data_IF_188615684489
#
_entry.id   IF_188615684489
#
_cell.length_a   1.000
_cell.length_b   1.000
_cell.length_c   1.000
_cell.angle_alpha   90.00
_cell.angle_beta   90.00
_cell.angle_gamma   90.00
#
_symmetry.space_group_name_H-M   'P 1'
#
loop_
_entity.id
_entity.type
_entity.pdbx_description
1 polymer ?
#
# COMPACT_ATOMS: atom_id res chain seq x y z
N UNK A 1 -1.99 17.00 1.61
CA UNK A 1 -3.00 15.83 0.44
C UNK A 1 -3.97 15.28 1.72
N UNK A 2 -5.59 15.45 1.23
CA UNK A 2 -6.28 14.34 2.11
C UNK A 2 -6.89 13.56 1.58
N UNK A 3 -7.14 12.24 2.25
CA UNK A 3 -7.83 10.68 1.70
C UNK A 3 -8.69 11.07 0.84
N UNK A 4 -8.83 9.99 -0.19
CA UNK A 4 -9.91 9.76 -1.12
C UNK A 4 -11.43 9.64 -0.34
N UNK A 5 -12.68 10.26 -0.52
CA UNK A 5 -13.71 9.95 0.22
C UNK A 5 -14.50 8.87 0.23
N UNK A 6 -13.74 8.28 -1.28
CA UNK A 6 -14.73 6.84 -1.98
C UNK A 6 -13.73 6.06 -1.14
N UNK A 7 -14.51 4.99 -0.50
CA UNK A 7 -14.08 3.94 -0.19
C UNK A 7 -13.58 2.76 -0.81
N UNK A 8 -12.84 1.87 -1.07
CA UNK A 8 -12.41 0.89 -1.57
C UNK A 8 -14.15 0.08 -2.08
N UNK A 9 -14.41 -0.51 -3.01
CA UNK A 9 -15.54 -1.00 -3.81
C UNK A 9 -15.86 -2.29 -2.04
N UNK A 10 -16.97 -2.54 -1.66
CA UNK A 10 -17.36 -3.06 -0.70
C UNK A 10 -17.70 -4.53 -0.98
N UNK A 11 -16.84 -5.34 -0.81
CA UNK A 11 -17.21 -7.20 -2.08
C UNK A 11 -16.37 -7.00 -2.68
N UNK A 12 -15.56 -6.45 -3.12
CA UNK A 12 -14.48 -7.11 -4.29
C UNK A 12 -13.50 -7.55 -3.82
N UNK A 13 -12.91 -8.41 -4.51
CA UNK A 13 -11.80 -9.62 -3.96
C UNK A 13 -10.54 -8.78 -4.70
N UNK A 14 -9.35 -8.93 -4.05
CA UNK A 14 -8.08 -7.80 -4.23
C UNK A 14 -8.03 -9.10 -5.81
N UNK A 15 -7.34 -8.87 -6.75
CA UNK A 15 -6.62 -9.53 -7.76
C UNK A 15 -5.72 -10.32 -7.54
N UNK A 16 -4.26 -10.09 -6.39
CA UNK A 16 -3.49 -11.05 -5.49
C UNK A 16 -3.53 -10.32 -4.02
N UNK A 17 -3.02 -11.02 -3.34
CA UNK A 17 -3.48 -11.03 -1.96
C UNK A 17 -2.71 -12.15 -1.18
N UNK A 18 -1.60 -11.94 -0.02
CA UNK A 18 -0.35 -12.31 0.34
C UNK A 18 -0.20 -11.98 1.89
N UNK A 19 -0.55 -13.32 2.53
CA UNK A 19 0.47 -12.99 4.16
C UNK A 19 1.93 -13.03 4.26
N UNK A 20 1.85 -11.63 5.02
CA UNK A 20 3.38 -11.48 4.70
C UNK A 20 3.72 -12.14 6.10
N UNK A 21 5.43 -12.31 6.37
CA UNK A 21 5.86 -12.76 7.91
C UNK A 21 5.89 -11.53 8.36
N UNK A 22 5.78 -11.95 10.12
CA UNK A 22 5.97 -10.63 11.34
C UNK A 22 7.42 -10.41 11.38
N UNK A 23 7.87 -10.48 10.18
CA UNK A 23 9.42 -9.72 10.67
C UNK A 23 9.98 -8.70 10.05
N UNK A 24 11.04 -8.50 10.39
CA UNK A 24 11.93 -7.74 9.31
C UNK A 24 12.12 -8.19 7.96
N UNK A 25 11.89 -9.16 7.66
CA UNK A 25 12.06 -9.86 6.18
C UNK A 25 10.75 -9.55 5.14
N UNK A 26 9.61 -9.00 6.11
CA UNK A 26 8.39 -8.48 5.41
C UNK A 26 8.64 -7.43 3.97
N UNK A 27 9.21 -6.49 4.45
CA UNK A 27 9.42 -5.60 3.35
C UNK A 27 10.18 -6.49 2.02
N UNK A 28 11.05 -6.99 2.47
CA UNK A 28 11.61 -7.41 1.32
C UNK A 28 10.40 -8.80 0.35
N UNK A 29 10.17 -9.32 1.56
CA UNK A 29 9.28 -10.88 0.52
C UNK A 29 8.12 -9.93 -0.03
N UNK A 30 7.12 -9.01 0.47
CA UNK A 30 6.51 -7.85 -0.30
C UNK A 30 7.17 -7.56 -1.59
N UNK A 31 8.24 -6.81 -1.95
CA UNK A 31 8.70 -6.20 -2.94
C UNK A 31 8.81 -7.68 -4.05
N UNK A 32 9.20 -8.50 -3.34
CA UNK A 32 9.52 -9.86 -4.25
C UNK A 32 7.90 -10.41 -4.65
N UNK A 33 7.08 -10.56 -4.10
CA UNK A 33 6.01 -10.42 -4.54
C UNK A 33 5.10 -9.90 -5.56
N UNK A 34 5.13 -8.36 -4.95
CA UNK A 34 5.19 -7.20 -5.46
C UNK A 34 5.64 -7.50 -7.83
N UNK A 35 6.79 -7.31 -7.35
CA UNK A 35 7.72 -7.40 -8.24
C UNK A 35 7.20 -8.52 -9.54
N UNK A 36 6.67 -9.69 -8.83
CA UNK A 36 6.01 -11.03 -9.56
C UNK A 36 4.64 -10.58 -10.14
N UNK A 37 4.01 -9.76 -9.77
CA UNK A 37 2.58 -9.48 -10.11
C UNK A 37 2.38 -8.07 -10.91
N UNK A 38 3.23 -7.21 -10.70
CA UNK A 38 3.71 -6.42 -11.71
C UNK A 38 4.66 -6.96 -13.14
N UNK A 39 5.08 -7.71 -13.02
CA UNK A 39 5.69 -8.31 -13.98
C UNK A 39 4.52 -9.24 -14.92
N UNK A 40 3.55 -9.62 -14.47
CA UNK A 40 3.04 -10.83 -15.24
C UNK A 40 1.54 -9.68 -15.75
N UNK A 41 1.66 -8.38 -14.86
CA UNK A 41 0.72 -7.45 -15.49
C UNK A 41 0.80 -6.19 -16.29
N UNK A 42 2.52 -6.82 -17.08
CA UNK A 42 3.19 -5.65 -17.47
C UNK A 42 2.92 -3.95 -17.33
N UNK A 43 2.79 -3.90 -16.12
CA UNK A 43 2.81 -2.86 -15.62
C UNK A 43 4.44 -2.01 -15.65
N UNK A 44 4.37 -0.71 -16.63
CA UNK A 44 4.99 0.41 -16.78
C UNK A 44 6.05 0.22 -15.28
N UNK A 45 7.89 0.46 -16.22
CA UNK A 45 8.49 0.26 -14.66
C UNK A 45 8.37 1.85 -14.09
N UNK A 46 7.61 2.83 -14.29
CA UNK A 46 7.66 4.42 -13.55
C UNK A 46 6.68 3.61 -12.53
N UNK A 47 5.47 3.03 -12.81
CA UNK A 47 4.62 2.54 -12.18
C UNK A 47 5.21 1.87 -10.91
N UNK A 48 5.89 0.58 -11.51
CA UNK A 48 6.37 -0.55 -10.72
C UNK A 48 6.88 0.20 -9.60
N UNK A 49 8.07 0.83 -9.85
CA UNK A 49 9.06 1.51 -8.89
C UNK A 49 8.64 2.55 -8.05
N UNK A 50 7.52 2.83 -8.38
CA UNK A 50 6.45 3.97 -7.15
C UNK A 50 6.07 2.84 -6.78
N UNK A 51 5.25 2.14 -6.73
CA UNK A 51 4.67 1.08 -6.14
C UNK A 51 5.51 -0.05 -4.70
N UNK A 52 6.71 -0.11 -5.63
CA UNK A 52 7.41 -0.95 -4.78
C UNK A 52 8.21 0.13 -3.68
N UNK A 53 8.30 1.57 -4.03
CA UNK A 53 9.12 1.80 -2.62
C UNK A 53 7.99 2.29 -1.55
N UNK A 54 6.43 2.36 -2.09
CA UNK A 54 5.44 2.67 -1.44
C UNK A 54 5.00 1.82 -0.57
N UNK A 55 4.72 0.24 -1.37
CA UNK A 55 4.76 -1.08 -0.62
C UNK A 55 6.14 -1.47 0.70
N UNK A 56 7.16 -0.82 0.31
CA UNK A 56 8.08 -0.97 0.85
C UNK A 56 7.95 -0.17 2.53
N UNK A 57 7.25 0.95 2.46
CA UNK A 57 7.40 2.27 3.29
C UNK A 57 6.27 1.69 4.30
N UNK A 58 5.00 0.95 3.23
CA UNK A 58 4.04 0.76 4.45
C UNK A 58 4.19 -0.56 4.92
N UNK A 59 4.66 -1.55 4.56
CA UNK A 59 5.19 -2.85 5.01
C UNK A 59 6.12 -2.68 6.66
N UNK A 60 7.08 -1.51 6.27
CA UNK A 60 8.01 -1.51 7.18
C UNK A 60 7.02 -0.79 8.25
N UNK A 61 6.50 0.34 7.93
CA UNK A 61 5.00 0.46 8.94
C UNK A 61 4.51 -0.24 9.66
N UNK A 62 3.84 -1.48 8.81
CA UNK A 62 3.09 -2.73 9.57
C UNK A 62 3.90 -3.03 10.54
N UNK A 63 5.09 -4.00 9.94
CA UNK A 63 6.11 -4.18 10.87
C UNK A 63 6.51 -3.70 11.94
N UNK A 64 6.93 -2.54 12.13
CA UNK A 64 7.27 -2.27 13.30
C UNK A 64 6.47 -1.21 14.38
N UNK A 65 5.22 -0.97 13.86
CA UNK A 65 4.37 -0.36 14.43
C UNK A 65 3.19 -0.93 14.58
N UNK A 66 2.52 -2.02 13.63
CA UNK A 66 1.39 -2.49 13.66
C UNK A 66 1.74 -3.65 14.46
N UNK A 67 0.27 -4.86 14.92
CA UNK A 67 0.49 -6.02 15.46
C UNK A 67 -0.26 -7.06 14.61
N UNK A 68 0.28 -8.05 14.65
CA UNK A 68 -0.52 -9.21 14.26
C UNK A 68 -0.24 -9.62 12.81
N UNK A 69 -1.08 -10.61 12.49
CA UNK A 69 -0.37 -10.36 10.77
C UNK A 69 -0.46 -9.41 9.82
N UNK A 70 -0.08 -9.24 8.55
CA UNK A 70 0.39 -8.55 7.75
C UNK A 70 0.16 -9.09 6.50
N UNK A 71 -1.07 -8.57 5.49
CA UNK A 71 -1.68 -8.96 4.58
C UNK A 71 -1.49 -7.71 3.39
N UNK A 72 -0.96 -8.20 2.26
CA UNK A 72 -0.66 -7.41 1.12
C UNK A 72 -1.69 -7.49 0.36
N UNK A 73 -2.65 -6.64 -0.62
CA UNK A 73 -3.30 -7.13 -1.67
C UNK A 73 -3.41 -5.94 -2.44
N UNK A 74 -3.13 -6.50 -3.92
CA UNK A 74 -3.22 -5.61 -5.59
C UNK A 74 -4.46 -5.99 -5.72
N UNK A 75 -5.11 -4.79 -6.59
CA UNK A 75 -5.90 -4.68 -7.41
C UNK A 75 -5.80 -3.65 -8.58
N UNK A 76 -5.74 -4.48 -9.84
CA UNK A 76 -6.00 -3.28 -11.00
C UNK A 76 -7.53 -2.78 -10.94
N UNK A 77 -7.84 -1.26 -11.20
CA UNK A 77 -8.63 -0.77 -11.25
C UNK A 77 -8.94 -0.35 -12.65
N UNK A 78 -10.26 -0.46 -13.52
CA UNK A 78 -10.63 -0.38 -14.65
C UNK A 78 -11.47 1.04 -14.80
N UNK A 79 -11.09 1.34 -15.87
CA UNK A 79 -11.72 2.21 -16.35
C UNK A 79 -12.25 2.04 -17.96
N UNK A 80 -13.52 2.20 -18.62
CA UNK A 80 -14.05 1.55 -19.82
C UNK A 80 -13.40 1.02 -20.44
N UNK A 81 -13.20 -0.33 -19.64
CA UNK A 81 -12.48 -2.16 -20.02
C UNK A 81 -10.94 -1.35 -20.15
N UNK A 82 -10.15 -1.04 -19.70
CA UNK A 82 -9.06 -0.95 -19.84
C UNK A 82 -8.43 -0.46 -18.37
N UNK A 83 -6.85 -1.17 -18.05
CA UNK A 83 -6.94 -0.87 -16.37
C UNK A 83 -6.27 0.78 -16.31
N UNK A 84 -6.89 1.18 -15.47
CA UNK A 84 -5.75 2.50 -15.31
C UNK A 84 -5.36 2.70 -14.53
N UNK A 85 -5.50 2.58 -13.13
CA UNK A 85 -4.49 2.46 -12.32
C UNK A 85 -4.42 0.68 -11.42
N UNK A 86 -3.21 0.88 -10.11
CA UNK A 86 -3.05 -0.25 -9.32
C UNK A 86 -3.71 0.11 -7.93
N UNK A 87 -4.31 -0.34 -7.30
CA UNK A 87 -4.59 0.20 -5.62
C UNK A 87 -4.04 -0.78 -5.03
N UNK A 88 -3.01 -0.27 -4.07
CA UNK A 88 -2.57 -1.51 -3.44
C UNK A 88 -2.76 -1.30 -1.99
N UNK A 89 -2.78 -2.44 -0.93
CA UNK A 89 -3.28 -2.19 0.30
C UNK A 89 -2.72 -3.40 1.61
N UNK A 90 -2.15 -2.24 2.65
CA UNK A 90 -1.62 -2.95 3.50
C UNK A 90 -1.96 -3.04 4.86
N UNK A 91 -2.40 -4.51 5.10
CA UNK A 91 -3.51 -4.72 6.19
C UNK A 91 -2.65 -5.09 7.42
N UNK A 92 -3.33 -4.57 8.66
CA UNK A 92 -2.53 -4.75 9.65
C UNK A 92 -3.48 -4.93 11.16
N UNK A 93 -3.02 -5.56 12.13
CA UNK A 93 -4.25 -6.08 13.82
C UNK A 93 -4.19 -5.11 14.59
N UNK A 94 -3.54 -3.66 14.22
CA UNK A 94 -3.44 -2.44 15.02
C UNK A 94 -4.45 -1.79 15.23
N UNK A 95 -5.29 -1.31 16.01
CA UNK A 95 -6.25 -0.51 16.09
C UNK A 95 -5.84 0.99 15.58
N UNK A 96 -4.40 1.06 16.14
CA UNK A 96 -4.41 2.59 16.25
C UNK A 96 -3.86 3.33 14.37
N UNK A 97 -4.65 3.83 14.20
CA UNK A 97 -3.89 4.60 12.51
C UNK A 97 -2.89 5.00 12.44
N UNK A 98 -2.20 5.22 11.47
CA UNK A 98 -0.50 5.32 10.75
C UNK A 98 -0.90 6.69 11.33
N UNK A 99 0.09 7.42 11.76
CA UNK A 99 0.17 8.95 11.84
C UNK A 99 1.71 9.54 11.24
N UNK A 100 1.31 10.22 10.79
CA UNK A 100 2.42 11.11 9.80
C UNK A 100 3.17 12.02 12.03
N UNK A 101 4.49 11.55 11.84
CA UNK A 101 5.08 12.26 13.07
C UNK A 101 5.61 13.47 12.91
N UNK A 102 5.60 14.11 13.83
CA UNK A 102 6.11 15.80 13.64
C UNK A 102 7.48 16.06 14.35
N UNK A 103 8.29 15.06 15.07
CA UNK A 103 9.44 14.89 15.61
C UNK A 103 10.14 14.93 14.86
N UNK A 104 11.01 15.58 14.60
CA UNK A 104 11.92 16.08 13.65
C UNK A 104 12.97 15.18 13.63
N UNK A 105 13.52 15.03 13.15
CA UNK A 105 14.35 14.46 12.84
C UNK A 105 14.14 12.61 12.20
N UNK A 106 15.20 12.31 12.25
CA UNK A 106 15.25 11.25 11.66
C UNK A 106 14.16 10.43 12.38
N UNK A 107 13.24 10.18 12.11
CA UNK A 107 12.09 9.27 12.66
C UNK A 107 11.70 8.96 10.84
N UNK A 108 12.16 7.59 10.75
CA UNK A 108 11.53 7.11 9.36
C UNK A 108 10.51 6.92 9.28
N UNK A 109 9.72 6.71 10.32
CA UNK A 109 8.36 6.68 10.38
C UNK A 109 7.40 7.34 10.26
N UNK A 110 7.83 8.57 10.01
CA UNK A 110 6.90 9.98 9.71
C UNK A 110 7.22 9.92 7.82
N UNK A 111 8.46 9.41 7.32
CA UNK A 111 8.74 9.71 6.30
C UNK A 111 7.93 8.83 5.11
N UNK A 112 7.33 7.65 5.84
CA UNK A 112 6.74 6.46 5.20
C UNK A 112 5.29 7.39 4.79
N UNK A 113 4.65 7.96 5.37
CA UNK A 113 3.41 8.50 4.89
C UNK A 113 3.73 9.78 4.21
N UNK A 114 5.08 10.47 4.14
CA UNK A 114 4.92 11.68 3.42
C UNK A 114 5.36 11.24 2.43
N UNK A 115 6.09 10.01 1.99
CA UNK A 115 6.13 9.34 0.76
C UNK A 115 5.31 8.82 0.09
N UNK A 116 4.16 8.54 0.79
CA UNK A 116 3.09 7.88 0.28
C UNK A 116 2.51 9.27 -0.47
N UNK A 117 2.39 10.43 0.10
CA UNK A 117 1.72 11.56 -0.45
C UNK A 117 2.40 12.15 -1.52
N UNK A 118 3.89 11.38 -1.52
CA UNK A 118 4.27 12.31 -2.76
C UNK A 118 4.35 11.71 -3.98
N UNK A 119 4.01 10.45 -3.53
CA UNK A 119 4.29 9.31 -4.77
C UNK A 119 2.83 8.45 -5.18
N UNK A 120 1.97 8.20 -4.58
CA UNK A 120 0.27 8.08 -4.97
C UNK A 120 -0.73 9.34 -5.27
N UNK A 121 -1.08 8.61 -6.11
CA UNK A 121 -1.94 9.10 -7.03
C UNK A 121 -3.06 9.55 -5.96
N UNK A 122 -3.41 8.68 -5.00
CA UNK A 122 -4.55 8.82 -4.07
C UNK A 122 -3.89 7.70 -2.75
N UNK A 123 -4.78 8.04 -1.60
CA UNK A 123 -4.30 6.56 -1.03
C UNK A 123 -4.74 7.40 0.11
N UNK A 124 -5.42 6.58 1.07
CA UNK A 124 -6.16 6.29 2.50
C UNK A 124 -6.09 5.48 3.69
N UNK A 125 -6.39 5.49 4.19
CA UNK A 125 -6.92 4.78 5.49
C UNK A 125 -8.10 4.41 6.46
N UNK A 126 -8.28 2.96 6.35
CA UNK A 126 -9.33 2.90 7.30
C UNK A 126 -8.69 2.05 8.28
N UNK A 127 -9.68 2.47 9.42
CA UNK A 127 -10.05 1.62 10.59
C UNK A 127 -10.59 0.75 10.83
N UNK A 128 -10.29 -0.69 10.93
CA UNK A 128 -11.64 -2.19 10.60
C UNK A 128 -11.39 -2.04 12.06
N UNK A 129 -12.68 -3.04 12.41
CA UNK A 129 -13.14 -3.53 13.58
C UNK A 129 -11.75 -4.38 14.26
N UNK A 130 -10.60 -4.94 13.95
CA UNK A 130 -9.81 -5.91 14.31
C UNK A 130 -8.64 -5.33 13.63
N UNK A 131 -8.45 -4.05 13.21
CA UNK A 131 -7.24 -3.31 12.52
C UNK A 131 -7.53 -2.49 11.84
N UNK A 132 -6.40 -2.21 11.07
CA UNK A 132 -6.17 -1.25 10.13
C UNK A 132 -5.96 -1.80 8.70
N UNK A 133 -6.72 -0.52 7.70
CA UNK A 133 -5.70 -0.54 5.95
C UNK A 133 -5.62 0.29 5.60
N UNK A 134 -4.34 0.53 5.54
CA UNK A 134 -3.58 1.59 4.02
C UNK A 134 -3.20 0.88 3.36
N UNK A 135 -3.81 2.04 2.67
CA UNK A 135 -4.02 1.81 0.81
C UNK A 135 -3.58 3.32 -0.01
N UNK A 136 -3.33 2.69 -1.12
CA UNK A 136 -2.80 3.47 -2.06
C UNK A 136 -3.08 3.41 -3.87
N UNK A 137 -3.12 4.74 -4.72
CA UNK A 137 -3.39 4.17 -5.59
C UNK A 137 -2.35 4.92 -6.76
N UNK A 138 -1.35 3.90 -7.43
CA UNK A 138 -0.43 4.58 -8.60
C UNK A 138 -0.83 4.34 -9.70
N UNK A 139 -0.33 4.81 -10.96
CA UNK A 139 -0.32 4.64 -12.41
C UNK A 139 -1.33 5.20 -13.36
N UNK A 140 -2.28 6.49 -12.54
CA UNK A 140 -3.42 6.50 -13.33
C UNK A 140 -3.28 7.42 -14.95
N UNK A 141 -1.92 7.60 -14.69
CA UNK A 141 -1.65 8.14 -16.03
C UNK A 141 -0.48 7.80 -16.77
N UNK A 142 -0.20 6.20 -16.28
CA UNK A 142 0.77 5.45 -17.02
C UNK A 142 0.25 4.64 -18.14
N UNK A 143 0.58 5.37 -19.10
CA UNK A 143 0.20 4.01 -20.34
C UNK A 143 1.69 4.23 -20.93
#
# INVERSE_FOLDING_TARGET
MQPPLTPPRTGSRPDASFCLPETVRAPGTARQLLESVLADWLICSKCADSAQLLVSELVTNAVMHGCGPVQLSVTREWSSGEPCSLRIAVTDASPEPARRRQTASSDERGRGLAIVDMLADRWGQDVLGAGKRIWFEVGRFCH
#
